data_IF_830081805362
#
_entry.id   IF_830081805362
#
_cell.length_a   1.000
_cell.length_b   1.000
_cell.length_c   1.000
_cell.angle_alpha   90.00
_cell.angle_beta   90.00
_cell.angle_gamma   90.00
#
_symmetry.space_group_name_H-M   'P 1'
#
loop_
_entity.id
_entity.type
_entity.pdbx_description
1 polymer ?
#
# COMPACT_ATOMS: atom_id res chain seq x y z
N UNK A 1 -29.46 -42.15 -23.19
CA UNK A 1 -28.40 -41.80 -22.49
C UNK A 1 -27.71 -42.73 -21.85
N UNK A 2 -26.24 -42.71 -22.63
CA UNK A 2 -25.58 -43.53 -22.97
C UNK A 2 -24.85 -43.88 -21.47
N UNK A 3 -24.63 -45.09 -20.95
CA UNK A 3 -23.83 -44.90 -19.91
C UNK A 3 -22.67 -44.58 -19.45
N UNK A 4 -22.75 -43.67 -18.39
CA UNK A 4 -20.73 -43.06 -18.33
C UNK A 4 -20.05 -44.08 -17.72
N UNK A 5 -19.43 -43.98 -18.92
CA UNK A 5 -18.02 -45.02 -18.95
C UNK A 5 -17.52 -45.30 -17.56
N UNK A 6 -17.56 -44.60 -16.27
CA UNK A 6 -16.93 -44.73 -14.56
C UNK A 6 -18.10 -44.80 -13.91
N UNK A 7 -18.66 -45.98 -13.14
CA UNK A 7 -20.29 -45.19 -12.08
C UNK A 7 -19.88 -44.94 -10.87
N UNK A 8 -18.52 -44.58 -9.98
CA UNK A 8 -17.85 -44.05 -9.48
C UNK A 8 -17.71 -42.48 -9.52
N UNK A 9 -18.18 -41.94 -10.96
CA UNK A 9 -17.81 -40.68 -10.73
C UNK A 9 -19.80 -40.36 -11.05
N UNK A 10 -20.25 -41.64 -11.42
CA UNK A 10 -21.63 -40.85 -11.43
C UNK A 10 -22.65 -40.92 -10.17
N UNK A 11 -22.29 -41.83 -9.14
CA UNK A 11 -22.41 -41.73 -7.58
C UNK A 11 -22.35 -40.52 -7.13
N UNK A 12 -20.95 -40.16 -7.26
CA UNK A 12 -20.79 -38.58 -6.86
C UNK A 12 -21.32 -37.27 -7.12
N UNK A 13 -21.71 -37.41 -8.82
CA UNK A 13 -22.36 -36.49 -9.74
C UNK A 13 -23.97 -36.92 -10.06
N UNK A 14 -24.82 -37.70 -9.07
CA UNK A 14 -25.62 -37.50 -8.70
C UNK A 14 -26.30 -36.94 -8.01
N UNK A 15 -26.30 -36.30 -7.22
CA UNK A 15 -27.08 -35.15 -6.12
C UNK A 15 -26.66 -33.91 -7.17
N UNK A 16 -25.47 -33.46 -7.81
CA UNK A 16 -25.70 -32.30 -8.63
C UNK A 16 -26.21 -32.42 -9.74
N UNK A 17 -26.42 -33.71 -10.77
CA UNK A 17 -27.15 -34.37 -11.72
C UNK A 17 -28.56 -33.57 -11.48
N UNK A 18 -29.30 -32.70 -11.33
CA UNK A 18 -30.88 -32.15 -11.92
C UNK A 18 -30.89 -32.58 -13.22
N UNK A 19 -32.51 -32.90 -13.44
CA UNK A 19 -33.23 -33.18 -14.87
C UNK A 19 -33.52 -31.66 -14.80
N UNK A 20 -33.62 -32.16 -16.52
CA UNK A 20 -33.86 -30.72 -17.36
C UNK A 20 -34.71 -30.09 -16.71
N UNK A 21 -35.95 -30.51 -16.75
CA UNK A 21 -37.65 -29.85 -16.16
C UNK A 21 -37.12 -29.26 -14.99
N UNK A 22 -36.58 -29.86 -13.65
CA UNK A 22 -35.64 -28.51 -12.55
C UNK A 22 -35.19 -27.91 -12.39
N UNK A 23 -34.13 -28.18 -13.97
CA UNK A 23 -33.06 -27.07 -14.00
C UNK A 23 -34.15 -25.70 -14.73
N UNK A 24 -34.78 -25.88 -15.46
CA UNK A 24 -35.79 -25.03 -16.17
C UNK A 24 -36.47 -24.63 -14.91
N UNK A 25 -37.25 -25.13 -14.18
CA UNK A 25 -37.78 -24.50 -13.31
C UNK A 25 -37.10 -23.90 -12.61
N UNK A 26 -36.05 -24.42 -11.84
CA UNK A 26 -35.22 -22.94 -10.77
C UNK A 26 -34.93 -21.98 -11.32
N UNK A 27 -34.55 -22.36 -12.84
CA UNK A 27 -33.91 -20.68 -13.99
C UNK A 27 -34.99 -19.78 -13.87
N UNK A 28 -36.46 -20.48 -14.19
CA UNK A 28 -37.16 -19.28 -14.69
C UNK A 28 -37.79 -18.94 -12.96
N UNK A 29 -37.86 -19.31 -11.91
CA UNK A 29 -38.17 -18.80 -10.83
C UNK A 29 -37.07 -17.78 -10.67
N UNK A 30 -35.50 -18.10 -10.51
CA UNK A 30 -34.85 -17.07 -9.90
C UNK A 30 -34.88 -16.02 -11.53
N UNK A 31 -35.26 -16.18 -12.71
CA UNK A 31 -35.37 -15.10 -13.35
C UNK A 31 -36.56 -14.07 -12.74
N UNK A 32 -37.29 -14.70 -12.37
CA UNK A 32 -39.38 -14.16 -12.09
C UNK A 32 -38.19 -13.23 -10.80
N UNK A 33 -37.44 -13.86 -9.90
CA UNK A 33 -37.14 -13.32 -8.43
C UNK A 33 -36.24 -12.02 -9.13
N UNK A 34 -34.97 -12.03 -10.23
CA UNK A 34 -34.38 -11.17 -10.22
C UNK A 34 -35.01 -10.07 -11.35
N UNK A 35 -36.59 -9.99 -11.52
CA UNK A 35 -37.37 -9.15 -11.98
C UNK A 35 -37.29 -8.38 -11.60
N UNK A 36 -38.39 -9.03 -10.29
CA UNK A 36 -39.23 -8.60 -9.04
C UNK A 36 -37.74 -7.18 -8.29
N UNK A 37 -36.75 -7.90 -8.37
CA UNK A 37 -36.27 -6.61 -7.27
C UNK A 37 -35.59 -6.28 -8.22
N UNK A 38 -35.17 -6.21 -9.47
CA UNK A 38 -34.33 -4.85 -10.49
C UNK A 38 -35.51 -4.19 -10.91
N UNK A 39 -36.95 -4.76 -10.65
CA UNK A 39 -37.73 -3.62 -11.77
C UNK A 39 -37.19 -3.14 -12.67
N UNK A 40 -37.18 -3.77 -14.10
CA UNK A 40 -36.29 -3.29 -15.31
C UNK A 40 -37.75 -3.27 -15.99
N UNK A 41 -37.97 -1.64 -16.37
CA UNK A 41 -39.14 -1.15 -17.10
C UNK A 41 -39.11 -2.34 -18.42
N UNK A 42 -40.47 -2.65 -18.39
CA UNK A 42 -40.69 -3.46 -19.08
C UNK A 42 -40.29 -4.16 -20.67
N UNK A 43 -39.37 -3.05 -21.10
CA UNK A 43 -38.84 -3.27 -21.97
C UNK A 43 -37.47 -3.80 -22.10
N UNK A 44 -36.90 -3.66 -20.22
CA UNK A 44 -35.31 -4.48 -21.22
C UNK A 44 -35.05 -5.98 -20.86
N UNK A 45 -34.51 -6.60 -21.21
CA UNK A 45 -34.46 -7.79 -21.13
C UNK A 45 -33.08 -7.85 -20.00
N UNK A 46 -32.96 -9.09 -18.65
CA UNK A 46 -31.98 -9.55 -17.69
C UNK A 46 -30.68 -9.74 -18.87
N UNK A 47 -30.00 -8.71 -18.71
CA UNK A 47 -28.55 -8.95 -19.41
C UNK A 47 -27.72 -9.19 -18.28
N UNK A 48 -26.53 -9.84 -18.40
CA UNK A 48 -25.50 -9.78 -17.53
C UNK A 48 -25.03 -8.41 -17.18
N UNK A 49 -24.75 -7.38 -17.68
CA UNK A 49 -24.33 -6.21 -17.52
C UNK A 49 -25.61 -5.27 -16.58
N UNK A 50 -26.70 -5.61 -16.49
CA UNK A 50 -28.10 -5.13 -15.65
C UNK A 50 -27.81 -5.70 -14.51
N UNK A 51 -27.49 -6.99 -14.04
CA UNK A 51 -27.12 -7.45 -12.97
C UNK A 51 -25.85 -6.98 -11.93
N UNK A 52 -24.50 -7.07 -12.91
CA UNK A 52 -23.80 -6.56 -12.71
C UNK A 52 -23.74 -5.07 -12.28
N UNK A 53 -24.78 -4.39 -12.59
CA UNK A 53 -24.32 -2.70 -12.42
C UNK A 53 -26.00 -2.34 -12.34
N UNK A 54 -26.49 -2.65 -11.15
CA UNK A 54 -27.90 -1.85 -10.80
C UNK A 54 -27.97 -0.57 -10.56
N UNK A 55 -29.15 0.06 -10.76
CA UNK A 55 -29.02 1.20 -11.33
C UNK A 55 -28.99 1.83 -9.94
N UNK A 56 -28.19 2.12 -9.14
CA UNK A 56 -27.83 2.84 -7.72
C UNK A 56 -28.89 4.29 -7.20
N UNK A 57 -29.76 4.55 -8.36
CA UNK A 57 -30.72 5.49 -7.95
C UNK A 57 -31.82 5.31 -7.46
N UNK A 58 -32.31 4.19 -7.27
CA UNK A 58 -33.35 3.74 -5.94
C UNK A 58 -32.74 4.15 -4.87
N UNK A 59 -33.90 4.83 -3.86
CA UNK A 59 -33.71 5.28 -2.80
C UNK A 59 -34.30 3.31 -1.94
N UNK A 60 -33.38 2.58 -1.01
CA UNK A 60 -33.71 2.12 -0.62
C UNK A 60 -34.60 2.07 0.38
N UNK A 61 -35.62 0.97 0.76
CA UNK A 61 -36.58 0.93 1.23
C UNK A 61 -36.92 0.08 2.11
N UNK A 62 -37.18 -0.22 3.23
CA UNK A 62 -37.61 -1.23 4.09
C UNK A 62 -36.35 -2.58 3.83
N UNK A 63 -35.65 -3.09 4.91
CA UNK A 63 -34.73 -4.20 4.35
C UNK A 63 -36.18 -5.28 4.13
N UNK A 64 -35.74 -6.38 3.23
CA UNK A 64 -36.99 -7.38 3.11
C UNK A 64 -36.71 -8.33 4.00
N UNK A 65 -37.68 -8.73 4.81
CA UNK A 65 -37.82 -9.82 6.00
C UNK A 65 -36.96 -11.00 6.24
N UNK A 66 -36.76 -11.36 4.73
CA UNK A 66 -35.97 -12.87 4.55
C UNK A 66 -34.31 -12.18 4.69
N UNK A 67 -33.99 -11.06 4.86
CA UNK A 67 -32.08 -10.45 5.55
C UNK A 67 -31.90 -11.13 6.86
N UNK A 68 -31.70 -11.46 7.27
CA UNK A 68 -31.22 -12.04 9.19
C UNK A 68 -29.64 -11.44 8.99
N UNK A 69 -29.06 -11.32 9.93
CA UNK A 69 -27.95 -11.39 10.14
C UNK A 69 -26.83 -9.64 10.09
N UNK A 70 -25.68 -9.80 9.78
CA UNK A 70 -24.75 -9.12 8.97
C UNK A 70 -25.52 -8.62 7.26
N UNK A 71 -25.94 -9.07 6.70
CA UNK A 71 -26.50 -8.70 5.26
C UNK A 71 -27.73 -7.48 6.14
N UNK A 72 -28.53 -7.77 6.76
CA UNK A 72 -29.04 -6.76 7.21
C UNK A 72 -29.21 -5.53 7.85
N UNK A 73 -27.52 -5.58 8.66
CA UNK A 73 -26.57 -4.19 9.48
C UNK A 73 -25.67 -3.95 7.61
N UNK A 74 -25.50 -4.05 6.97
CA UNK A 74 -25.18 -3.86 5.17
C UNK A 74 -26.35 -3.25 4.96
N UNK A 75 -27.31 -3.85 4.78
CA UNK A 75 -28.54 -2.65 4.12
C UNK A 75 -28.40 -1.45 4.67
N UNK A 76 -28.75 -1.82 6.16
CA UNK A 76 -29.10 -0.65 7.19
C UNK A 76 -27.77 0.63 6.89
N UNK A 77 -26.61 0.05 6.87
CA UNK A 77 -25.33 0.82 6.32
C UNK A 77 -25.66 1.88 5.50
N UNK A 78 -26.07 0.61 4.11
CA UNK A 78 -26.31 1.76 2.97
C UNK A 78 -27.63 2.73 2.87
N UNK A 79 -28.55 2.74 3.14
CA UNK A 79 -29.88 3.29 3.74
C UNK A 79 -28.85 4.41 3.99
N UNK A 80 -28.29 4.16 5.39
CA UNK A 80 -27.54 5.33 6.28
C UNK A 80 -26.94 6.47 5.83
N UNK A 81 -25.99 5.50 4.65
CA UNK A 81 -24.85 6.09 3.82
C UNK A 81 -25.51 7.12 2.49
N UNK A 82 -26.51 6.70 1.87
CA UNK A 82 -27.54 7.35 1.25
C UNK A 82 -28.65 8.34 1.19
N UNK A 83 -28.55 8.14 2.99
CA UNK A 83 -29.22 9.62 3.44
C UNK A 83 -28.07 10.66 3.83
N UNK A 84 -27.02 10.24 4.61
CA UNK A 84 -25.88 10.90 4.16
C UNK A 84 -25.42 11.75 3.10
N UNK A 85 -25.18 11.16 1.92
CA UNK A 85 -25.15 11.34 0.50
C UNK A 85 -26.02 12.90 0.22
N UNK A 86 -27.50 12.28 0.09
CA UNK A 86 -28.34 13.09 0.16
C UNK A 86 -28.23 14.47 0.88
N UNK A 87 -27.90 14.21 2.18
CA UNK A 87 -27.70 15.80 3.21
C UNK A 87 -26.60 16.41 2.69
N UNK A 88 -25.35 15.47 2.46
CA UNK A 88 -24.10 16.21 1.87
C UNK A 88 -24.42 17.01 0.72
N UNK A 89 -24.88 16.26 -0.41
CA UNK A 89 -25.42 16.77 -1.81
C UNK A 89 -26.23 18.24 -1.78
N UNK A 90 -27.30 18.29 -0.52
CA UNK A 90 -28.42 19.24 -0.24
C UNK A 90 -27.28 20.42 0.12
N UNK A 91 -26.29 20.17 0.94
CA UNK A 91 -25.55 21.39 1.78
C UNK A 91 -24.66 21.80 0.54
N UNK A 92 -23.63 21.27 0.12
CA UNK A 92 -23.11 21.50 -1.18
C UNK A 92 -23.72 21.95 -2.26
N UNK A 93 -25.14 21.91 -2.18
CA UNK A 93 -25.89 22.86 -3.26
C UNK A 93 -26.02 24.33 -2.56
N UNK A 94 -26.66 23.94 -1.19
CA UNK A 94 -27.10 25.80 -0.27
C UNK A 94 -25.74 26.15 -0.42
N UNK A 95 -24.41 25.73 -0.05
CA UNK A 95 -23.16 26.50 -0.47
C UNK A 95 -23.00 27.00 -1.48
N UNK A 96 -22.76 26.54 -2.79
CA UNK A 96 -23.19 26.86 -4.39
C UNK A 96 -23.90 28.04 -4.32
N UNK A 97 -25.36 27.90 -3.92
CA UNK A 97 -26.00 29.22 -3.61
C UNK A 97 -25.90 29.97 -3.28
N UNK A 98 -24.83 30.02 -2.05
CA UNK A 98 -24.45 30.93 -1.20
C UNK A 98 -23.41 31.81 -1.90
N UNK A 99 -22.50 31.22 -2.44
CA UNK A 99 -21.17 31.28 -2.99
C UNK A 99 -21.48 32.05 -4.54
N UNK A 100 -22.42 31.92 -5.01
CA UNK A 100 -22.75 32.71 -6.38
C UNK A 100 -23.87 33.60 -6.03
N UNK A 101 -23.94 34.05 -4.52
CA UNK A 101 -24.85 35.47 -4.17
C UNK A 101 -23.75 36.42 -3.60
N UNK A 102 -22.47 36.04 -3.54
CA UNK A 102 -21.94 37.07 -3.17
C UNK A 102 -20.85 37.28 -4.02
N UNK A 103 -21.11 37.19 -5.76
CA UNK A 103 -20.13 37.64 -6.76
C UNK A 103 -20.80 38.84 -7.29
N UNK A 104 -21.85 39.59 -6.86
CA UNK A 104 -22.28 40.82 -7.39
C UNK A 104 -21.68 42.21 -6.48
N UNK A 105 -20.50 42.50 -6.93
CA UNK A 105 -20.04 44.05 -7.04
C UNK A 105 -21.07 45.00 -6.08
N UNK A 106 -20.41 44.86 -4.79
CA UNK A 106 -20.88 46.32 -4.36
C UNK A 106 -18.97 46.68 -4.19
N UNK A 107 -19.00 48.22 -4.28
CA UNK A 107 -17.96 49.09 -3.85
C UNK A 107 -18.16 49.50 -2.32
N UNK A 108 -17.27 49.42 -1.44
CA UNK A 108 -17.31 49.51 -0.20
C UNK A 108 -17.60 50.91 0.12
N UNK A 109 -18.93 50.66 0.60
CA UNK A 109 -19.70 52.01 1.29
C UNK A 109 -18.63 51.93 3.17
N UNK A 110 -18.12 52.72 3.45
CA UNK A 110 -17.80 52.78 5.00
C UNK A 110 -18.48 52.45 5.88
N UNK A 111 -19.68 51.61 6.65
CA UNK A 111 -20.70 51.79 7.27
C UNK A 111 -21.73 50.63 8.23
N UNK A 112 -21.02 49.77 7.66
CA UNK A 112 -21.74 48.29 7.82
C UNK A 112 -21.02 47.91 9.03
N UNK A 113 -21.78 47.24 9.94
CA UNK A 113 -21.34 46.86 11.23
C UNK A 113 -21.57 45.60 11.00
N UNK A 114 -21.34 44.56 9.66
CA UNK A 114 -20.93 43.38 9.42
C UNK A 114 -19.38 42.63 9.41
N UNK A 115 -18.41 44.06 8.81
CA UNK A 115 -17.38 43.70 8.86
C UNK A 115 -16.79 44.14 10.22
N UNK A 116 -17.06 44.70 11.52
CA UNK A 116 -16.90 44.83 12.47
C UNK A 116 -17.12 43.14 13.42
N UNK A 117 -17.99 42.43 13.37
CA UNK A 117 -18.52 41.10 13.41
C UNK A 117 -17.11 40.22 13.07
N UNK A 118 -16.90 40.24 12.04
CA UNK A 118 -15.64 39.28 11.07
C UNK A 118 -14.49 39.59 11.70
N UNK A 119 -14.27 41.49 12.11
CA UNK A 119 -12.65 41.64 12.54
C UNK A 119 -12.63 40.92 13.82
N UNK A 120 -13.79 41.08 14.69
CA UNK A 120 -14.00 40.57 16.09
C UNK A 120 -14.07 39.28 16.02
N UNK A 121 -14.52 38.46 15.08
CA UNK A 121 -13.99 37.12 15.16
C UNK A 121 -12.48 36.65 14.83
N UNK A 122 -12.03 37.63 14.63
CA UNK A 122 -10.15 37.01 13.94
C UNK A 122 -9.51 37.67 15.03
N UNK A 123 -10.43 39.02 15.75
CA UNK A 123 -9.04 39.38 16.55
C UNK A 123 -9.43 38.16 18.05
N UNK A 124 -10.79 37.66 17.82
CA UNK A 124 -10.82 36.35 19.33
C UNK A 124 -10.01 35.21 18.63
N UNK A 125 -10.04 35.21 17.19
CA UNK A 125 -9.29 33.65 17.32
C UNK A 125 -7.54 33.76 17.30
N UNK A 126 -7.27 35.34 16.78
CA UNK A 126 -6.08 35.55 17.05
C UNK A 126 -5.81 35.96 18.37
N UNK A 127 -6.63 36.26 19.19
CA UNK A 127 -6.18 36.48 20.83
C UNK A 127 -5.85 34.63 21.31
N UNK A 128 -7.37 33.83 20.78
CA UNK A 128 -7.05 32.52 21.67
C UNK A 128 -5.45 31.78 21.45
N UNK A 129 -5.05 32.13 19.75
CA UNK A 129 -3.66 31.99 19.09
C UNK A 129 -2.93 32.47 20.21
N UNK A 130 -2.78 33.34 20.32
CA UNK A 130 -1.62 34.51 21.53
C UNK A 130 -1.81 33.55 22.87
N UNK A 131 -3.40 32.71 23.03
CA UNK A 131 -3.14 32.29 24.71
C UNK A 131 -2.54 31.36 24.57
N UNK A 132 -2.79 30.42 23.47
CA UNK A 132 -2.11 29.20 23.40
C UNK A 132 -0.38 29.37 23.50
N UNK A 133 0.23 30.03 22.26
CA UNK A 133 1.11 30.57 22.55
C UNK A 133 2.11 31.06 23.81
N UNK A 134 1.28 31.95 24.92
CA UNK A 134 1.90 32.38 25.94
C UNK A 134 1.58 30.80 26.87
N UNK A 135 0.80 30.20 26.85
CA UNK A 135 0.38 29.35 27.81
C UNK A 135 1.52 28.02 27.53
N UNK A 136 2.00 27.87 25.99
CA UNK A 136 3.01 27.19 25.79
C UNK A 136 4.81 27.99 26.35
N UNK A 137 4.53 29.19 26.42
CA UNK A 137 5.88 29.88 26.47
C UNK A 137 5.93 29.78 27.93
N UNK A 138 5.15 30.06 28.72
CA UNK A 138 4.70 29.58 30.37
C UNK A 138 5.14 28.20 30.72
N UNK A 139 4.97 27.70 30.08
CA UNK A 139 4.72 25.92 30.03
C UNK A 139 6.62 25.50 29.99
N UNK A 140 7.40 26.50 28.88
CA UNK A 140 8.54 26.52 28.93
C UNK A 140 9.35 27.03 29.88
N UNK A 141 8.67 28.29 30.45
CA UNK A 141 9.64 28.73 31.19
C UNK A 141 9.43 28.15 33.02
N UNK A 142 8.01 27.42 33.06
CA UNK A 142 7.84 26.70 34.23
C UNK A 142 8.93 25.32 33.75
N UNK A 143 9.36 24.75 33.27
CA UNK A 143 10.12 23.80 32.58
C UNK A 143 11.12 24.22 32.87
N UNK A 144 11.78 25.33 32.22
CA UNK A 144 13.12 25.91 32.78
C UNK A 144 13.41 26.64 34.04
N UNK A 145 12.18 26.88 34.42
CA UNK A 145 12.74 27.03 36.04
C UNK A 145 12.84 25.85 36.94
N UNK A 146 12.18 25.33 36.99
CA UNK A 146 12.30 23.64 37.11
C UNK A 146 13.39 23.08 36.93
N UNK A 147 14.00 23.56 35.95
CA UNK A 147 15.79 23.41 35.84
C UNK A 147 16.31 24.67 36.54
N UNK A 148 16.24 25.29 37.60
CA UNK A 148 16.91 26.24 37.97
C UNK A 148 18.50 25.05 38.19
N UNK A 149 18.97 25.61 37.86
CA UNK A 149 21.19 25.76 38.24
C UNK A 149 21.21 23.95 38.06
N UNK A 150 20.77 22.95 37.31
CA UNK A 150 20.95 21.64 37.22
C UNK A 150 21.50 21.90 35.41
N UNK A 151 23.15 21.49 35.24
CA UNK A 151 23.65 21.83 34.20
C UNK A 151 22.82 20.79 33.33
N UNK A 152 21.79 21.77 31.98
CA UNK A 152 20.86 21.57 30.76
C UNK A 152 21.87 20.16 30.16
N UNK A 153 22.89 20.01 30.62
CA UNK A 153 24.09 18.92 29.99
C UNK A 153 23.69 17.82 30.88
N UNK A 154 23.16 17.52 32.28
CA UNK A 154 22.58 16.66 32.63
C UNK A 154 21.36 15.85 32.78
N UNK A 155 20.41 17.12 32.19
CA UNK A 155 18.97 16.58 31.86
C UNK A 155 19.40 15.85 30.48
N UNK A 156 19.84 16.47 29.97
CA UNK A 156 20.33 15.84 27.68
C UNK A 156 20.68 14.49 28.41
N UNK A 157 21.41 14.52 28.77
CA UNK A 157 22.46 12.95 29.35
C UNK A 157 21.58 12.11 29.43
N UNK A 158 20.88 12.50 30.82
CA UNK A 158 19.24 11.48 30.88
C UNK A 158 18.24 10.91 30.23
N UNK A 159 18.27 11.80 29.04
CA UNK A 159 17.17 11.98 28.07
C UNK A 159 17.49 11.37 26.62
N UNK A 160 18.53 11.77 26.27
CA UNK A 160 19.31 11.35 25.20
C UNK A 160 20.63 10.16 25.37
N UNK A 161 20.72 10.41 26.07
CA UNK A 161 22.05 9.33 26.08
C UNK A 161 23.39 10.05 25.93
N UNK A 162 24.60 9.52 26.22
CA UNK A 162 25.56 10.15 25.97
C UNK A 162 25.87 10.58 24.79
N UNK A 163 25.68 11.96 24.35
CA UNK A 163 26.05 12.53 23.29
C UNK A 163 27.80 12.00 22.94
N UNK A 164 28.12 11.45 21.48
CA UNK A 164 29.14 11.69 21.23
C UNK A 164 30.20 12.72 21.01
N UNK A 165 31.09 13.22 21.58
CA UNK A 165 31.71 13.98 21.20
C UNK A 165 32.11 14.48 19.55
N UNK A 166 31.98 15.83 19.48
CA UNK A 166 32.05 15.92 18.37
C UNK A 166 33.55 16.45 17.69
N UNK A 167 34.29 15.92 16.48
CA UNK A 167 35.33 16.24 16.58
C UNK A 167 36.16 17.52 16.43
N UNK A 168 36.75 17.90 17.67
CA UNK A 168 36.80 19.16 17.48
C UNK A 168 38.33 19.27 15.82
N UNK A 169 37.71 20.57 15.01
CA UNK A 169 38.01 21.10 13.94
C UNK A 169 39.81 21.65 14.39
N UNK A 170 40.51 20.40 14.57
CA UNK A 170 42.07 20.32 14.38
C UNK A 170 42.52 19.85 13.12
N UNK A 171 42.67 20.64 12.11
CA UNK A 171 43.84 20.35 11.17
C UNK A 171 45.27 19.86 11.45
N UNK A 172 45.75 18.62 12.03
CA UNK A 172 46.86 17.80 10.82
C UNK A 172 46.90 16.50 10.59
N UNK A 173 46.95 16.12 9.74
CA UNK A 173 47.95 14.82 9.56
C UNK A 173 47.60 13.66 10.86
N UNK A 174 46.85 12.27 9.95
CA UNK A 174 47.71 11.70 9.72
C UNK A 174 47.07 10.02 9.30
N UNK A 175 46.96 9.59 8.42
CA UNK A 175 46.60 8.22 8.14
C UNK A 175 45.55 7.02 8.46
N UNK A 176 45.13 7.15 7.41
CA UNK A 176 44.57 5.83 6.78
C UNK A 176 43.02 5.69 6.72
N UNK A 177 42.12 5.59 5.73
CA UNK A 177 41.36 5.01 5.51
C UNK A 177 39.72 5.35 5.25
N UNK A 178 39.69 6.61 4.60
CA UNK A 178 38.25 7.25 4.30
C UNK A 178 38.54 7.55 2.77
N UNK A 179 38.24 6.84 1.98
CA UNK A 179 37.73 6.55 0.23
C UNK A 179 36.58 6.76 0.41
N UNK A 180 35.61 6.51 1.10
CA UNK A 180 33.88 6.42 1.15
C UNK A 180 33.20 7.92 1.26
N UNK A 181 33.47 8.84 2.18
CA UNK A 181 32.74 9.97 2.61
C UNK A 181 33.63 11.05 1.50
N UNK A 182 34.70 11.32 0.86
CA UNK A 182 35.27 12.36 0.80
C UNK A 182 34.84 11.92 -0.88
N UNK A 183 34.90 10.36 -1.19
CA UNK A 183 33.89 10.38 -2.54
C UNK A 183 32.29 10.97 -2.26
N UNK A 184 31.82 10.81 -1.49
CA UNK A 184 30.23 11.05 -1.37
C UNK A 184 30.44 12.65 -1.74
N UNK A 185 31.21 13.35 -0.61
CA UNK A 185 31.34 14.87 -0.80
C UNK A 185 31.60 14.94 -2.28
N UNK A 186 32.59 14.79 -2.96
CA UNK A 186 33.23 15.52 -4.04
C UNK A 186 31.83 14.72 -5.23
N UNK A 187 31.34 13.83 -5.02
CA UNK A 187 30.12 13.39 -5.72
C UNK A 187 29.09 14.40 -5.54
N UNK A 188 28.64 14.74 -4.76
CA UNK A 188 27.40 15.73 -4.65
C UNK A 188 28.11 17.52 -4.89
N UNK A 189 29.50 17.59 -4.67
CA UNK A 189 30.47 18.94 -5.26
C UNK A 189 29.60 18.73 -7.12
N UNK A 190 30.02 17.94 -7.47
CA UNK A 190 30.33 17.76 -8.89
C UNK A 190 28.53 17.26 -9.60
N UNK A 191 27.38 16.61 -8.74
CA UNK A 191 26.14 17.20 -8.93
C UNK A 191 25.59 18.92 -8.82
N UNK A 192 26.18 19.50 -7.97
CA UNK A 192 26.02 20.83 -7.93
C UNK A 192 26.57 21.87 -9.11
N UNK A 193 27.70 21.59 -9.20
CA UNK A 193 28.74 21.88 -10.57
C UNK A 193 28.39 21.33 -11.65
N UNK A 194 27.17 20.13 -12.00
CA UNK A 194 26.79 20.06 -13.43
C UNK A 194 25.30 20.92 -13.10
N UNK A 195 24.30 21.05 -12.25
CA UNK A 195 23.10 21.47 -12.00
C UNK A 195 23.84 22.94 -12.30
N UNK A 196 24.50 24.11 -12.07
CA UNK A 196 25.08 24.77 -12.03
C UNK A 196 25.60 25.32 -13.44
N UNK A 197 25.98 24.51 -14.05
CA UNK A 197 26.38 24.95 -15.33
C UNK A 197 25.08 24.55 -16.32
N UNK A 198 24.14 23.64 -15.80
CA UNK A 198 23.19 23.80 -17.03
C UNK A 198 22.83 24.94 -16.59
N UNK A 199 22.26 25.23 -15.37
CA UNK A 199 21.56 27.09 -15.38
C UNK A 199 21.87 27.48 -16.03
N UNK A 200 23.50 27.70 -16.33
CA UNK A 200 24.09 29.00 -17.20
C UNK A 200 24.07 28.37 -18.76
N UNK A 201 23.82 27.04 -19.34
CA UNK A 201 23.91 26.99 -20.68
C UNK A 201 21.97 26.99 -20.82
N UNK A 202 21.56 26.77 -19.97
CA UNK A 202 20.11 27.09 -20.10
C UNK A 202 19.76 28.84 -20.28
N UNK A 203 20.69 29.25 -19.87
CA UNK A 203 20.44 31.02 -19.63
C UNK A 203 21.08 31.35 -20.98
N UNK A 204 21.75 30.51 -20.93
CA UNK A 204 22.84 31.56 -22.66
C UNK A 204 21.89 30.74 -24.01
N UNK A 205 21.30 29.44 -23.71
CA UNK A 205 20.29 28.99 -25.08
C UNK A 205 19.11 30.21 -24.88
N UNK A 206 18.06 30.54 -23.26
CA UNK A 206 16.97 31.74 -23.52
C UNK A 206 18.20 33.03 -24.13
N UNK A 207 18.97 33.47 -24.17
CA UNK A 207 19.59 34.74 -24.56
C UNK A 207 20.02 34.81 -26.05
N UNK A 208 19.87 33.70 -26.71
CA UNK A 208 20.75 33.83 -27.97
C UNK A 208 19.55 34.03 -28.49
N UNK A 209 19.13 35.27 -29.08
CA UNK A 209 18.47 35.90 -30.30
C UNK A 209 18.65 35.00 -31.58
N UNK A 210 17.19 34.31 -31.71
CA UNK A 210 17.00 33.95 -32.97
C UNK A 210 16.71 35.05 -33.86
N UNK A 211 17.67 35.31 -34.72
CA UNK A 211 17.84 36.61 -35.24
C UNK A 211 18.69 36.61 -36.84
N UNK A 212 18.33 36.03 -37.86
CA UNK A 212 19.32 35.64 -38.94
C UNK A 212 20.09 36.33 -39.56
N UNK A 213 21.25 36.13 -40.28
CA UNK A 213 21.94 36.35 -40.69
C UNK A 213 23.58 35.38 -40.74
N UNK A 214 23.92 34.82 -41.91
CA UNK A 214 24.74 33.74 -42.42
C UNK A 214 26.43 34.03 -41.78
N UNK A 215 26.53 33.16 -40.52
CA UNK A 215 27.64 33.08 -41.28
C UNK A 215 28.24 31.51 -40.45
N UNK A 216 29.33 30.86 -41.20
CA UNK A 216 29.59 29.41 -41.09
C UNK A 216 29.71 28.62 -40.20
N UNK A 217 30.23 30.17 -38.99
CA UNK A 217 30.79 29.94 -38.38
C UNK A 217 30.23 29.02 -36.77
N UNK A 218 28.45 29.54 -37.17
CA UNK A 218 27.21 29.07 -36.38
C UNK A 218 27.41 27.01 -35.96
N UNK A 219 27.54 26.05 -36.70
CA UNK A 219 28.16 24.95 -37.07
C UNK A 219 28.82 24.31 -36.33
N UNK A 220 30.20 24.86 -36.50
CA UNK A 220 31.65 24.89 -35.68
C UNK A 220 31.14 24.25 -33.85
N UNK A 221 30.07 25.53 -33.29
CA UNK A 221 29.98 25.63 -31.93
C UNK A 221 28.24 24.89 -31.55
N UNK A 222 27.86 23.99 -32.72
CA UNK A 222 27.09 23.60 -32.35
C UNK A 222 27.16 21.96 -31.94
N UNK A 223 28.22 21.54 -32.81
CA UNK A 223 28.63 20.31 -32.41
C UNK A 223 29.22 19.64 -30.87
N UNK A 224 30.69 21.07 -30.75
CA UNK A 224 30.71 20.57 -29.44
C UNK A 224 29.79 20.98 -28.21
N UNK A 225 28.74 21.73 -28.10
CA UNK A 225 27.65 22.21 -27.26
C UNK A 225 26.62 20.74 -27.42
N UNK A 226 26.61 20.20 -28.46
CA UNK A 226 25.64 19.45 -28.65
C UNK A 226 26.45 17.86 -28.19
N UNK A 227 27.66 17.56 -28.26
CA UNK A 227 28.44 16.18 -27.61
C UNK A 227 28.85 16.71 -25.99
N UNK A 228 28.80 18.15 -26.21
CA UNK A 228 28.66 18.07 -24.42
C UNK A 228 27.38 18.59 -23.50
N UNK A 229 26.44 18.46 -24.15
CA UNK A 229 25.09 18.50 -23.87
C UNK A 229 24.63 16.21 -23.46
N UNK A 230 25.31 15.53 -24.83
CA UNK A 230 25.65 14.22 -24.83
C UNK A 230 25.86 13.69 -23.52
N UNK A 231 27.15 14.25 -23.47
CA UNK A 231 28.17 13.60 -22.29
C UNK A 231 27.69 13.77 -21.10
N UNK A 232 26.99 15.29 -20.65
CA UNK A 232 25.88 15.61 -19.26
C UNK A 232 24.58 14.64 -19.43
N UNK A 233 24.30 14.45 -20.55
CA UNK A 233 22.91 13.35 -20.24
C UNK A 233 23.30 11.72 -20.15
N UNK A 234 24.65 11.52 -20.65
CA UNK A 234 25.36 10.05 -20.19
C UNK A 234 26.18 9.90 -18.58
N UNK A 235 26.48 11.46 -18.19
CA UNK A 235 27.45 10.76 -17.01
C UNK A 235 25.67 11.39 -16.23
N UNK A 236 24.55 11.73 -16.35
CA UNK A 236 23.42 11.73 -15.40
C UNK A 236 22.95 10.70 -15.68
N UNK A 237 22.81 10.10 -16.36
CA UNK A 237 22.56 8.26 -16.82
C UNK A 237 23.47 7.48 -16.34
N UNK A 238 24.84 7.67 -15.97
CA UNK A 238 25.54 6.73 -15.54
C UNK A 238 25.44 6.96 -14.00
N UNK A 239 25.10 8.54 -13.14
CA UNK A 239 24.66 9.02 -11.81
C UNK A 239 23.77 8.61 -11.39
N UNK A 240 22.50 7.93 -12.12
CA UNK A 240 21.02 7.94 -12.09
C UNK A 240 21.21 6.27 -11.81
N UNK A 241 22.14 5.56 -12.38
CA UNK A 241 22.66 3.87 -12.35
C UNK A 241 23.21 4.05 -10.58
N UNK A 242 23.93 4.79 -10.47
CA UNK A 242 24.83 4.60 -9.17
C UNK A 242 23.78 5.10 -8.06
N UNK A 243 22.91 5.98 -8.10
CA UNK A 243 21.91 6.95 -7.61
C UNK A 243 20.76 5.82 -7.28
N UNK A 244 20.18 5.20 -8.05
CA UNK A 244 19.06 4.14 -7.98
C UNK A 244 19.32 2.61 -7.26
N UNK A 245 20.71 2.53 -7.14
CA UNK A 245 21.30 1.34 -6.10
C UNK A 245 22.22 0.59 -6.63
N UNK A 246 23.13 0.32 -6.88
CA UNK A 246 23.93 -0.62 -6.63
C UNK A 246 24.10 -1.42 -5.20
N UNK A 247 22.25 -2.12 -5.28
CA UNK A 247 22.33 -3.57 -4.43
C UNK A 247 21.24 -4.63 -5.17
N UNK A 248 21.43 -4.26 -6.56
CA UNK A 248 20.54 -5.35 -7.31
C UNK A 248 21.46 -5.38 -8.24
N UNK A 249 22.83 -6.06 -7.94
CA UNK A 249 23.87 -7.02 -8.56
C UNK A 249 24.51 -7.80 -8.25
N UNK A 250 24.09 -8.75 -7.14
CA UNK A 250 24.11 -10.24 -7.32
C UNK A 250 23.47 -10.78 -6.93
N UNK A 251 22.09 -10.90 -6.79
CA UNK A 251 21.36 -11.38 -6.05
C UNK A 251 21.25 -13.02 -6.56
N UNK A 252 21.89 -13.54 -6.29
CA UNK A 252 22.28 -15.37 -6.48
C UNK A 252 20.72 -15.81 -5.42
N UNK A 253 20.13 -16.61 -6.04
CA UNK A 253 18.54 -17.20 -5.54
C UNK A 253 19.00 -17.71 -3.83
N UNK A 254 18.10 -17.71 -3.29
CA UNK A 254 17.75 -18.14 -1.53
C UNK A 254 17.85 -19.16 -1.62
N UNK A 255 18.97 -20.30 -1.01
CA UNK A 255 18.44 -21.58 -0.84
C UNK A 255 18.01 -21.12 0.91
N UNK A 256 17.37 -21.96 1.43
CA UNK A 256 16.65 -21.96 2.36
C UNK A 256 17.66 -22.48 3.73
N UNK A 257 17.52 -21.45 5.13
CA UNK A 257 17.84 -21.91 6.33
C UNK A 257 19.31 -22.12 6.93
N UNK A 258 20.03 -21.34 7.92
CA UNK A 258 20.26 -21.81 9.11
C UNK A 258 20.80 -20.93 9.85
N UNK A 259 20.33 -20.60 11.06
CA UNK A 259 20.74 -19.81 12.21
C UNK A 259 22.71 -19.81 12.28
N UNK A 260 22.98 -18.62 12.94
CA UNK A 260 24.19 -18.45 13.77
C UNK A 260 25.29 -17.57 13.29
N UNK A 261 25.55 -16.58 13.90
CA UNK A 261 26.43 -15.73 13.01
C UNK A 261 28.04 -16.81 13.34
N UNK A 262 29.09 -16.49 13.03
CA UNK A 262 30.01 -15.80 13.56
C UNK A 262 30.91 -15.45 12.15
N UNK A 263 31.68 -14.28 11.70
CA UNK A 263 32.21 -13.58 11.42
C UNK A 263 33.58 -14.44 10.54
N UNK A 264 34.00 -14.46 9.81
CA UNK A 264 34.64 -15.86 9.15
C UNK A 264 34.85 -15.88 7.44
N UNK A 265 35.95 -15.55 7.27
CA UNK A 265 36.21 -15.65 5.63
C UNK A 265 35.67 -17.02 5.09
N UNK A 266 34.97 -16.52 4.06
CA UNK A 266 34.24 -18.06 3.47
C UNK A 266 35.30 -18.23 3.17
N UNK A 267 36.10 -19.21 3.07
CA UNK A 267 36.90 -20.28 1.77
C UNK A 267 35.77 -21.31 0.73
N UNK A 268 35.01 -20.25 0.17
CA UNK A 268 34.16 -21.37 -0.63
C UNK A 268 35.13 -22.57 -1.22
N UNK A 269 34.18 -23.54 -0.45
CA UNK A 269 35.03 -25.04 -0.60
C UNK A 269 34.72 -25.39 -2.60
N UNK A 270 35.55 -26.67 -2.84
CA UNK A 270 35.58 -26.56 -4.43
C UNK A 270 34.64 -27.80 -4.50
N UNK A 271 33.66 -28.31 -3.80
CA UNK A 271 32.75 -29.08 -3.29
C UNK A 271 31.26 -28.22 -3.83
N UNK A 272 31.31 -26.90 -3.27
CA UNK A 272 30.16 -26.38 -3.41
C UNK A 272 30.39 -25.44 -4.91
N UNK A 273 31.58 -25.26 -5.56
CA UNK A 273 31.95 -24.79 -6.74
C UNK A 273 31.05 -25.75 -7.87
N UNK A 274 31.76 -27.24 -7.54
CA UNK A 274 31.32 -28.25 -8.37
C UNK A 274 29.98 -28.20 -8.50
N UNK A 275 28.90 -28.29 -7.35
CA UNK A 275 27.49 -27.99 -7.30
C UNK A 275 27.21 -26.73 -8.25
N UNK A 276 27.41 -25.91 -7.90
CA UNK A 276 26.93 -24.43 -8.59
C UNK A 276 27.41 -24.58 -10.09
N UNK A 277 28.63 -25.53 -10.43
CA UNK A 277 28.96 -25.41 -12.43
C UNK A 277 27.67 -26.64 -12.63
N UNK A 278 27.24 -27.80 -11.97
CA UNK A 278 26.48 -28.52 -12.22
C UNK A 278 24.94 -27.70 -12.57
N UNK A 279 24.41 -27.15 -11.49
CA UNK A 279 23.44 -26.07 -11.50
C UNK A 279 23.45 -25.31 -12.96
N UNK A 280 24.57 -24.68 -13.11
CA UNK A 280 25.01 -23.61 -14.59
C UNK A 280 24.72 -24.89 -15.48
N UNK A 281 25.49 -25.39 -15.87
CA UNK A 281 25.16 -26.76 -17.36
C UNK A 281 23.59 -27.30 -17.42
N UNK A 282 23.12 -27.79 -15.95
CA UNK A 282 21.45 -27.89 -15.96
C UNK A 282 20.79 -26.82 -16.42
N UNK A 283 20.95 -25.46 -15.93
CA UNK A 283 20.08 -24.47 -16.54
C UNK A 283 20.54 -24.28 -18.21
N UNK A 284 21.71 -25.04 -18.61
CA UNK A 284 22.04 -24.39 -20.25
C UNK A 284 21.46 -25.15 -20.81
N UNK A 285 21.61 -26.60 -20.39
CA UNK A 285 20.91 -27.30 -21.30
C UNK A 285 19.45 -27.61 -21.28
N UNK A 286 18.80 -27.28 -20.47
CA UNK A 286 17.42 -26.69 -20.18
C UNK A 286 17.16 -25.37 -21.31
N UNK A 287 17.43 -24.35 -21.30
CA UNK A 287 17.75 -23.64 -22.05
C UNK A 287 18.11 -23.73 -23.85
N UNK A 288 19.17 -24.54 -23.90
CA UNK A 288 19.10 -24.85 -25.11
C UNK A 288 18.03 -25.98 -25.22
N UNK A 289 17.36 -26.57 -24.75
CA UNK A 289 16.31 -27.29 -25.02
C UNK A 289 15.32 -26.47 -25.78
N UNK A 290 14.58 -25.54 -24.71
CA UNK A 290 13.42 -24.74 -25.00
C UNK A 290 13.86 -23.98 -26.15
N UNK A 291 15.55 -23.53 -26.54
CA UNK A 291 15.46 -23.02 -28.48
C UNK A 291 15.64 -23.96 -28.64
N UNK A 292 15.51 -25.20 -28.86
CA UNK A 292 15.59 -26.29 -29.58
C UNK A 292 14.10 -26.77 -30.02
N UNK A 293 13.22 -26.67 -29.10
CA UNK A 293 11.87 -26.89 -29.12
C UNK A 293 11.62 -25.93 -29.89
N UNK A 294 11.16 -25.86 -31.46
CA UNK A 294 10.86 -24.72 -32.27
C UNK A 294 9.36 -24.56 -31.42
N UNK A 295 9.13 -23.16 -31.55
CA UNK A 295 7.48 -23.14 -31.10
C UNK A 295 6.59 -23.72 -32.07
N UNK A 296 5.52 -24.36 -31.55
CA UNK A 296 4.49 -25.27 -32.04
C UNK A 296 3.87 -23.66 -32.22
N UNK A 297 3.52 -23.09 -33.42
CA UNK A 297 2.70 -22.05 -34.09
C UNK A 297 1.12 -22.47 -33.31
N UNK A 298 0.62 -22.14 -32.47
CA UNK A 298 -0.48 -22.19 -31.69
C UNK A 298 -1.46 -22.26 -33.48
N UNK A 299 -2.03 -23.03 -34.08
CA UNK A 299 -3.03 -23.02 -34.73
C UNK A 299 -4.33 -22.48 -34.33
N UNK A 300 -4.51 -21.14 -34.47
CA UNK A 300 -6.05 -20.94 -34.30
C UNK A 300 -6.88 -21.24 -35.48
N UNK A 301 -7.72 -21.76 -35.31
CA UNK A 301 -8.74 -22.69 -35.93
C UNK A 301 -9.39 -21.44 -37.21
N UNK A 302 -8.42 -22.16 -38.43
CA UNK A 302 -9.36 -21.12 -40.06
C UNK A 302 -10.56 -21.97 -39.71
N UNK A 303 -11.08 -20.96 -39.40
CA UNK A 303 -13.13 -20.30 -40.40
C UNK A 303 -12.71 -19.41 -41.35
N UNK A 304 -12.59 -20.32 -42.88
CA UNK A 304 -13.07 -20.00 -43.89
C UNK A 304 -12.60 -18.46 -44.25
N UNK A 305 -12.13 -17.92 -45.43
CA UNK A 305 -12.26 -17.86 -46.89
C UNK A 305 -11.35 -17.66 -47.81
N UNK A 306 -11.40 -18.36 -48.99
CA UNK A 306 -10.68 -17.84 -50.00
C UNK A 306 -9.51 -17.74 -50.65
N UNK A 307 -8.98 -19.39 -51.71
CA UNK A 307 -8.58 -19.23 -52.80
C UNK A 307 -7.64 -18.28 -53.32
N UNK A 308 -6.57 -18.05 -53.50
CA UNK A 308 -5.40 -17.63 -54.23
C UNK A 308 -4.84 -18.56 -54.95
N UNK A 309 -4.76 -19.59 -54.74
CA UNK A 309 -3.57 -20.62 -55.37
C UNK A 309 -2.97 -19.86 -57.02
N UNK A 310 -1.98 -19.19 -56.91
CA UNK A 310 -0.66 -18.46 -57.73
C UNK A 310 -0.04 -19.91 -58.04
N UNK A 311 -0.44 -20.99 -58.82
CA UNK A 311 1.20 -21.40 -59.55
C UNK A 311 1.48 -21.11 -60.51
N UNK A 312 2.78 -20.67 -60.19
CA UNK A 312 3.51 -20.77 -61.73
C UNK A 312 5.16 -20.84 -61.46
N UNK A 313 6.06 -21.25 -61.38
CA UNK A 313 7.31 -21.77 -61.59
C UNK A 313 8.59 -21.44 -61.28
N UNK A 314 9.19 -22.65 -60.71
CA UNK A 314 10.81 -22.27 -60.72
C UNK A 314 11.55 -21.75 -61.67
N UNK A 315 11.87 -20.82 -61.01
CA UNK A 315 13.17 -20.20 -62.09
C UNK A 315 14.16 -19.90 -60.89
N UNK A 316 15.23 -20.42 -60.93
CA UNK A 316 16.65 -20.45 -60.18
C UNK A 316 16.57 -18.55 -60.14
N UNK A 317 16.11 -18.04 -58.94
CA UNK A 317 17.35 -16.80 -58.91
C UNK A 317 17.44 -16.89 -57.62
N UNK A 318 18.84 -17.09 -57.25
CA UNK A 318 19.52 -16.77 -56.05
C UNK A 318 19.27 -15.00 -55.52
N UNK A 319 18.24 -14.80 -55.12
CA UNK A 319 17.85 -13.52 -54.58
C UNK A 319 18.46 -13.21 -52.98
N UNK A 320 19.44 -13.07 -53.27
CA UNK A 320 20.30 -12.17 -51.93
C UNK A 320 18.69 -11.70 -51.18
N UNK A 321 18.35 -12.52 -49.50
CA UNK A 321 17.35 -12.33 -48.84
C UNK A 321 18.18 -11.71 -47.99
N UNK A 322 17.74 -10.24 -48.37
CA UNK A 322 18.66 -9.20 -47.40
C UNK A 322 17.70 -9.62 -45.99
N UNK A 323 18.57 -9.40 -44.77
CA UNK A 323 17.92 -10.20 -43.35
C UNK A 323 17.08 -9.45 -42.82
N UNK A 324 16.10 -8.10 -43.62
CA UNK A 324 15.03 -7.37 -43.44
C UNK A 324 13.70 -8.70 -43.48
N UNK A 325 13.79 -9.03 -44.89
CA UNK A 325 12.91 -9.88 -45.15
C UNK A 325 12.55 -10.78 -44.28
N UNK A 326 13.62 -11.20 -43.83
CA UNK A 326 13.46 -12.68 -42.52
C UNK A 326 13.08 -11.92 -41.47
N UNK A 327 13.44 -10.90 -41.15
CA UNK A 327 13.15 -10.47 -39.54
C UNK A 327 11.32 -9.45 -39.60
N UNK A 328 10.70 -9.13 -40.77
CA UNK A 328 9.26 -8.49 -40.99
C UNK A 328 8.56 -9.40 -40.22
N UNK A 329 8.46 -10.89 -39.98
CA UNK A 329 7.47 -11.72 -39.87
C UNK A 329 6.74 -11.42 -38.24
N UNK A 330 8.77 -10.68 -37.71
CA UNK A 330 8.79 -11.00 -36.09
C UNK A 330 9.16 -9.38 -35.50
N UNK A 331 8.80 -8.57 -36.39
CA UNK A 331 7.83 -6.97 -35.88
C UNK A 331 7.34 -7.08 -34.94
N UNK A 332 5.93 -7.81 -36.09
CA UNK A 332 4.69 -7.51 -34.96
C UNK A 332 4.39 -8.27 -33.83
N UNK A 333 4.69 -9.36 -33.46
CA UNK A 333 5.07 -9.91 -32.59
C UNK A 333 5.71 -9.36 -31.58
N UNK A 334 7.04 -8.70 -31.63
CA UNK A 334 7.91 -8.12 -31.05
C UNK A 334 7.73 -6.57 -30.59
N UNK A 335 6.55 -6.10 -31.43
CA UNK A 335 5.96 -4.75 -30.98
C UNK A 335 4.97 -5.01 -29.90
N UNK A 336 4.24 -6.03 -30.00
CA UNK A 336 2.84 -6.91 -29.05
C UNK A 336 4.00 -6.94 -27.46
N UNK A 337 4.86 -7.26 -27.89
CA UNK A 337 5.63 -7.75 -26.55
C UNK A 337 6.06 -6.45 -26.05
N UNK A 338 6.61 -5.70 -26.33
CA UNK A 338 7.44 -4.29 -26.05
C UNK A 338 5.63 -3.42 -25.66
N UNK A 339 4.54 -3.51 -26.31
CA UNK A 339 3.39 -3.03 -25.68
C UNK A 339 2.85 -3.57 -24.12
N UNK A 340 2.94 -5.15 -24.33
CA UNK A 340 2.75 -5.98 -23.26
C UNK A 340 3.46 -5.25 -21.90
N UNK A 341 5.00 -5.48 -22.09
CA UNK A 341 5.75 -5.00 -21.43
C UNK A 341 5.72 -3.31 -20.59
N UNK A 342 5.35 -2.69 -21.58
CA UNK A 342 4.65 -1.35 -20.79
C UNK A 342 3.46 -1.06 -20.11
N UNK A 343 2.84 -2.21 -20.71
CA UNK A 343 1.53 -2.41 -19.77
C UNK A 343 1.57 -3.17 -18.43
N UNK A 344 2.41 -3.88 -18.33
CA UNK A 344 3.35 -4.51 -17.30
C UNK A 344 3.55 -3.63 -16.37
N UNK A 345 4.57 -3.07 -16.65
CA UNK A 345 5.11 -2.02 -16.38
C UNK A 345 4.65 -0.81 -15.58
N UNK A 346 3.39 -0.32 -16.25
CA UNK A 346 2.19 0.53 -15.69
C UNK A 346 1.81 -0.20 -14.55
N UNK A 347 0.77 -1.65 -14.31
CA UNK A 347 0.26 -2.15 -13.26
C UNK A 347 1.44 -2.39 -12.38
N UNK A 348 2.64 -2.30 -12.97
CA UNK A 348 3.26 -2.91 -11.49
C UNK A 348 3.47 -1.53 -10.55
N UNK A 349 3.87 -0.10 -11.48
CA UNK A 349 3.98 0.92 -10.61
C UNK A 349 2.38 1.46 -10.21
N UNK A 350 1.47 1.11 -11.23
CA UNK A 350 0.38 1.26 -10.37
C UNK A 350 -0.13 0.75 -8.58
N UNK A 351 0.43 -1.02 -8.96
CA UNK A 351 0.36 -1.04 -7.76
C UNK A 351 0.37 -0.78 -6.70
N UNK A 352 2.58 -0.74 -6.75
CA UNK A 352 3.11 -0.21 -6.08
C UNK A 352 2.73 0.86 -5.22
N UNK A 353 1.90 2.02 -5.88
CA UNK A 353 1.25 3.48 -5.65
C UNK A 353 0.04 2.82 -4.73
N UNK A 354 -0.80 2.18 -4.74
CA UNK A 354 -1.79 1.53 -4.34
C UNK A 354 -1.09 0.73 -2.97
N UNK A 355 0.13 -0.24 -3.06
CA UNK A 355 0.10 -0.79 -1.91
C UNK A 355 1.15 0.78 -0.65
N UNK A 356 1.60 1.53 -1.31
CA UNK A 356 2.02 2.58 -0.24
C UNK A 356 1.06 3.47 0.33
N UNK A 357 -0.24 3.95 -0.82
CA UNK A 357 -1.19 4.34 0.11
C UNK A 357 -2.38 3.40 0.98
N UNK A 358 -1.93 1.96 0.60
CA UNK A 358 -2.52 1.40 1.84
C UNK A 358 -1.86 1.08 3.23
N UNK A 359 -0.43 1.21 2.93
CA UNK A 359 0.25 0.87 4.01
C UNK A 359 0.72 2.60 5.27
N UNK A 360 0.43 3.76 4.09
CA UNK A 360 0.05 4.97 5.15
C UNK A 360 -0.78 5.07 5.53
N UNK A 361 -2.17 4.33 5.16
CA UNK A 361 -3.49 4.52 5.53
C UNK A 361 -3.42 3.63 6.89
N UNK A 362 -3.16 2.09 6.73
CA UNK A 362 -2.86 1.36 7.77
C UNK A 362 -1.78 2.03 9.14
N UNK A 363 -0.84 2.63 8.76
CA UNK A 363 -0.04 4.01 9.63
C UNK A 363 -0.74 4.61 10.49
N UNK A 364 -1.47 5.25 9.69
CA UNK A 364 -2.33 6.30 10.68
C UNK A 364 -3.37 6.08 11.31
N UNK A 365 -3.74 4.99 10.69
CA UNK A 365 -4.82 4.19 11.87
C UNK A 365 -4.10 2.94 13.14
N UNK A 366 -3.22 2.82 12.86
CA UNK A 366 -2.23 2.55 14.02
C UNK A 366 -1.62 3.15 14.93
N UNK A 367 -1.34 4.44 14.60
CA UNK A 367 -1.17 5.50 14.98
C UNK A 367 -2.09 6.39 15.77
N UNK A 368 -3.20 6.07 15.63
CA UNK A 368 -4.50 6.80 15.72
C UNK A 368 -4.86 6.20 17.03
N UNK A 369 -5.06 4.63 16.89
CA UNK A 369 -5.27 3.36 18.02
C UNK A 369 -4.05 3.52 19.06
N UNK A 370 -2.99 3.85 18.77
CA UNK A 370 -2.17 4.07 19.51
C UNK A 370 -2.27 5.25 20.52
N UNK A 371 -2.40 6.47 20.01
CA UNK A 371 -2.99 8.07 21.00
C UNK A 371 -4.33 7.29 21.27
N UNK A 372 -5.12 6.85 20.92
CA UNK A 372 -6.89 6.35 21.32
C UNK A 372 -6.38 5.28 22.64
N UNK A 373 -5.33 4.49 22.62
CA UNK A 373 -5.08 3.38 23.88
C UNK A 373 -4.22 4.06 25.17
N UNK A 374 -4.88 3.56 26.06
CA UNK A 374 -4.21 3.97 27.56
C UNK A 374 -2.84 3.31 27.60
N UNK A 375 -3.13 1.65 26.60
CA UNK A 375 -2.37 0.37 26.94
C UNK A 375 -0.71 0.94 26.72
N UNK A 376 -0.58 1.69 25.71
CA UNK A 376 0.79 2.25 24.58
C UNK A 376 0.75 3.67 24.68
N UNK A 377 2.66 3.88 24.83
CA UNK A 377 2.57 5.59 24.39
C UNK A 377 2.70 6.14 23.72
N UNK A 378 1.77 7.50 23.33
CA UNK A 378 1.49 7.51 22.19
C UNK A 378 2.78 7.87 21.16
N UNK A 379 2.46 7.51 19.53
CA UNK A 379 3.45 7.60 18.67
C UNK A 379 4.16 5.76 18.56
N UNK A 380 3.41 5.04 19.37
CA UNK A 380 3.71 3.49 18.93
C UNK A 380 2.86 3.24 17.57
N UNK A 381 3.81 3.07 16.41
CA UNK A 381 3.39 2.50 15.05
C UNK A 381 3.75 1.29 14.81
N UNK A 382 5.05 0.74 15.68
CA UNK A 382 5.35 -0.54 14.72
C UNK A 382 4.72 -1.48 16.15
N UNK A 383 4.58 -2.54 15.40
CA UNK A 383 3.87 -3.81 16.44
C UNK A 383 4.88 -4.33 17.51
N UNK A 384 5.92 -4.58 17.26
CA UNK A 384 6.77 -4.44 18.40
C UNK A 384 6.42 -3.26 19.67
N UNK A 385 6.16 -2.34 19.61
CA UNK A 385 5.40 -1.24 20.41
C UNK A 385 4.51 -1.75 21.19
N UNK A 386 3.83 -2.41 20.41
CA UNK A 386 2.70 -2.95 21.01
C UNK A 386 2.31 -4.27 21.84
N UNK A 387 3.55 -5.11 21.31
CA UNK A 387 3.51 -6.64 21.92
C UNK A 387 4.11 -6.59 23.49
N UNK A 388 4.67 -5.54 24.00
CA UNK A 388 5.53 -5.48 24.68
C UNK A 388 4.25 -5.49 25.83
N UNK A 389 3.56 -4.21 25.97
CA UNK A 389 2.11 -3.40 27.20
C UNK A 389 1.41 -4.64 26.59
N UNK A 390 1.02 -5.17 25.13
CA UNK A 390 -0.21 -6.34 25.72
C UNK A 390 0.32 -7.26 26.54
N UNK A 391 1.48 -7.56 26.52
CA UNK A 391 1.71 -8.94 27.12
C UNK A 391 1.53 -8.42 28.72
N UNK A 392 1.91 -7.48 29.05
CA UNK A 392 1.94 -7.39 30.51
C UNK A 392 0.35 -6.53 30.81
N UNK A 393 -0.47 -6.22 30.25
CA UNK A 393 -1.91 -6.00 30.29
C UNK A 393 -2.56 -7.52 30.29
N UNK A 394 -2.25 -8.02 29.91
CA UNK A 394 -2.83 -9.55 29.56
C UNK A 394 -2.35 -10.33 31.28
N UNK A 395 -1.24 -9.95 31.48
CA UNK A 395 -0.80 -10.81 33.11
C UNK A 395 -1.29 -10.24 34.12
N UNK A 396 -1.20 -8.82 33.70
CA UNK A 396 -2.23 -7.77 34.81
C UNK A 396 -3.54 -8.44 35.07
N UNK A 397 -4.44 -8.53 33.92
CA UNK A 397 -5.47 -9.08 33.98
C UNK A 397 -5.87 -10.33 34.50
N UNK A 398 -4.59 -11.69 34.04
CA UNK A 398 -4.68 -12.74 34.73
C UNK A 398 -4.92 -12.70 36.24
N UNK A 399 -3.63 -11.78 37.17
CA UNK A 399 -3.26 -11.86 38.11
C UNK A 399 -4.27 -11.61 38.74
N UNK A 400 -5.41 -10.31 38.27
CA UNK A 400 -6.50 -9.99 38.48
C UNK A 400 -7.78 -10.73 38.65
N UNK A 401 -7.75 -11.62 37.80
CA UNK A 401 -8.85 -12.41 37.80
C UNK A 401 -8.36 -14.04 38.70
N UNK A 402 -7.15 -14.57 38.77
CA UNK A 402 -6.61 -15.20 39.46
C UNK A 402 -7.04 -15.15 41.07
N UNK A 403 -6.39 -13.66 41.59
CA UNK A 403 -6.52 -13.09 42.82
C UNK A 403 -8.39 -12.81 43.31
N UNK A 404 -9.06 -12.52 41.85
CA UNK A 404 -10.82 -12.75 42.13
C UNK A 404 -11.14 -14.09 42.68
N UNK A 405 -10.44 -15.10 41.91
CA UNK A 405 -11.04 -16.48 41.94
C UNK A 405 -10.53 -16.49 43.57
N UNK A 406 -9.71 -16.85 43.32
CA UNK A 406 -9.11 -17.04 44.65
C UNK A 406 -9.82 -16.69 46.43
N UNK A 407 -10.37 -15.39 46.03
CA UNK A 407 -10.95 -14.31 47.18
C UNK A 407 -12.54 -15.41 47.34
N UNK A 408 -12.92 -15.59 45.92
CA UNK A 408 -14.45 -16.08 45.98
C UNK A 408 -14.30 -17.85 46.06
N UNK A 409 -13.11 -18.12 46.21
CA UNK A 409 -13.25 -19.59 46.95
C UNK A 409 -13.04 -20.25 48.14
N UNK A 410 -12.31 -18.55 48.89
CA UNK A 410 -11.97 -18.73 50.16
C UNK A 410 -12.98 -18.11 50.52
N UNK A 411 -13.82 -17.08 50.06
CA UNK A 411 -15.09 -16.55 50.64
C UNK A 411 -16.25 -18.08 50.46
N UNK A 412 -16.49 -19.04 49.25
CA UNK A 412 -17.17 -20.15 49.74
C UNK A 412 -16.55 -21.24 50.63
N UNK A 413 -15.10 -21.33 50.86
CA UNK A 413 -14.88 -22.47 51.88
C UNK A 413 -15.39 -22.13 53.51
N UNK A 414 -15.25 -20.02 53.66
CA UNK A 414 -16.05 -19.70 54.70
C UNK A 414 -17.48 -19.70 54.94
N UNK A 415 -18.09 -19.79 54.06
CA UNK A 415 -19.63 -20.01 53.81
C UNK A 415 -19.44 -21.83 54.03
N UNK A 416 -19.32 -22.60 53.48
CA UNK A 416 -19.41 -23.72 53.32
C UNK A 416 -18.96 -24.33 54.85
N UNK A 417 -18.05 -23.89 55.54
CA UNK A 417 -17.96 -23.93 57.07
C UNK A 417 -18.79 -23.30 57.92
N UNK A 418 -19.48 -22.24 57.85
CA UNK A 418 -20.36 -21.95 58.72
C UNK A 418 -21.83 -22.64 58.10
N UNK A 419 -22.05 -23.35 57.22
CA UNK A 419 -23.55 -24.03 57.11
C UNK A 419 -23.12 -25.78 57.74
N UNK A 420 -21.56 -25.88 57.75
CA UNK A 420 -21.04 -27.03 58.59
C UNK A 420 -21.27 -27.01 60.24
N UNK A 421 -21.31 -25.46 60.54
CA UNK A 421 -21.56 -25.24 62.16
C UNK A 421 -22.99 -25.22 62.51
N UNK A 422 -23.82 -24.69 61.55
CA UNK A 422 -25.48 -24.33 61.33
C UNK A 422 -26.17 -26.14 61.64
N UNK A 423 -25.23 -27.18 60.55
CA UNK A 423 -25.96 -27.98 60.83
C UNK A 423 -25.44 -28.80 61.88
N UNK A 424 -24.35 -28.69 62.77
CA UNK A 424 -24.20 -29.35 63.79
C UNK A 424 -25.07 -29.04 65.28
N UNK A 425 -25.21 -27.53 64.75
CA UNK A 425 -25.80 -27.05 65.69
C UNK A 425 -27.52 -27.46 66.26
N UNK A 426 -27.93 -27.68 64.77
CA UNK A 426 -29.17 -28.14 64.50
C UNK A 426 -29.47 -29.63 64.90
N UNK A 427 -28.40 -30.71 64.79
CA UNK A 427 -28.02 -31.63 65.49
C UNK A 427 -28.59 -31.86 66.73
N UNK A 428 -27.49 -31.14 67.16
CA UNK A 428 -27.74 -30.78 68.63
C UNK A 428 -28.79 -30.62 69.59
N UNK A 429 -29.58 -29.57 68.74
CA UNK A 429 -30.91 -28.74 69.29
C UNK A 429 -32.10 -30.55 68.94
N UNK A 430 -32.13 -31.27 67.86
CA UNK A 430 -32.33 -32.59 67.91
C UNK A 430 -31.88 -33.69 68.71
N UNK A 431 -30.94 -33.55 69.25
CA UNK A 431 -30.73 -34.75 70.55
C UNK A 431 -31.29 -34.17 71.37
N UNK A 432 -31.31 -32.53 71.89
CA UNK A 432 -32.10 -32.24 72.99
C UNK A 432 -33.64 -32.50 72.95
N UNK A 433 -34.04 -32.48 72.00
CA UNK A 433 -35.54 -32.47 71.94
C UNK A 433 -35.84 -34.03 72.07
N UNK A 434 -35.43 -35.01 71.48
CA UNK A 434 -34.81 -36.50 71.51
C UNK A 434 -34.94 -36.88 73.31
N UNK A 435 -34.23 -35.85 74.10
CA UNK A 435 -33.77 -36.46 75.45
C UNK A 435 -35.01 -36.01 76.59
N UNK A 436 -36.05 -35.22 75.80
CA UNK A 436 -37.17 -34.53 76.50
C UNK A 436 -38.18 -34.95 76.52
N UNK A 437 -38.46 -36.43 75.53
CA UNK A 437 -39.44 -37.06 75.31
C UNK A 437 -38.64 -38.35 76.57
#
# INVERSE_FOLDING_TARGET
MDACPIPAISEVLEPYVKSRSEVLSVRQNLHTHLESQLHLENATPLCSANVSDPPLSRPLGDPPTSLTGVRKAYYRALVAHQAAQKRYDGLNSELQGLSAGTGSHISPQPGSDSTDVVSLLHAREKRRRLLVLSHALDGIEDAGSALGNAAMDDVVRKRAGEVPVPPSNSQHDVANGHGSVDARQRLGALQRAVLSAKGTVERCQRNSPRGGGGDESGSELFAPQQTRTELIGWIERQLALIGEGQAESERVPATPSSTNGNDGEVAVSIEEIEDLYEGYLEARTSLLQTLQSKPRVFDHGDGSNHTLQRSSHESNAEAAVTPAVTLLPYVTPLLEMKDSEVALSQQQAFLRKELTTAEAATDRLLRRHADESHLVHPGASKGKDWALPGAEASQQTKNFVDGRLNAGKAAAKLADAKLDALGSVREDLEKLKRSTK
#
